data_IF_107617477324
#
_entry.id   IF_107617477324
#
_cell.length_a   1.000
_cell.length_b   1.000
_cell.length_c   1.000
_cell.angle_alpha   90.00
_cell.angle_beta   90.00
_cell.angle_gamma   90.00
#
_symmetry.space_group_name_H-M   'P 1'
#
loop_
_entity.id
_entity.type
_entity.pdbx_description
1 polymer ?
#
# COMPACT_ATOMS: atom_id res chain seq x y z
N UNK A 1 2.11 -2.14 12.37
CA UNK A 1 2.44 -1.85 11.30
C UNK A 1 3.45 -1.08 11.39
N UNK A 2 3.73 0.15 11.93
CA UNK A 2 4.80 1.27 12.02
C UNK A 2 6.07 0.45 11.75
N UNK A 3 6.33 -0.62 12.70
CA UNK A 3 7.85 -1.69 13.33
C UNK A 3 7.53 -1.84 11.83
N UNK A 4 6.78 -2.63 10.87
CA UNK A 4 7.23 -3.39 9.98
C UNK A 4 7.25 -2.60 8.49
N UNK A 5 7.10 -1.52 8.02
CA UNK A 5 6.78 -0.25 7.35
C UNK A 5 8.60 0.18 8.07
N UNK A 6 8.91 0.65 8.84
CA UNK A 6 10.34 1.22 9.24
C UNK A 6 11.55 -0.30 8.52
N UNK A 7 10.75 -1.69 8.93
CA UNK A 7 12.05 -2.52 8.19
C UNK A 7 12.05 -2.71 6.58
N UNK A 8 10.91 -2.90 6.33
CA UNK A 8 10.53 -2.85 4.73
C UNK A 8 11.43 -1.72 3.94
N UNK A 9 11.24 -0.60 4.82
CA UNK A 9 11.95 0.67 4.30
C UNK A 9 13.66 0.30 4.59
N UNK A 10 14.22 -0.03 5.71
CA UNK A 10 15.76 0.00 5.98
C UNK A 10 16.29 -0.84 4.40
N UNK A 11 15.14 -2.26 4.54
CA UNK A 11 16.05 -3.05 2.91
C UNK A 11 15.58 -2.50 1.54
N UNK A 12 15.54 -1.43 1.78
CA UNK A 12 15.19 -0.54 0.41
C UNK A 12 14.15 -1.17 -0.89
N UNK A 13 13.09 -1.57 0.02
CA UNK A 13 11.96 -1.78 -0.65
C UNK A 13 10.87 -0.52 -1.12
N UNK A 14 10.33 -0.70 -2.20
CA UNK A 14 9.63 0.62 -3.08
C UNK A 14 8.25 0.44 -2.32
N UNK A 15 7.73 1.05 -1.29
CA UNK A 15 6.56 1.43 -0.52
C UNK A 15 5.55 2.47 -1.42
N UNK A 16 4.27 2.26 -1.68
CA UNK A 16 3.30 3.25 -1.96
C UNK A 16 2.16 2.75 -0.85
N UNK A 17 1.21 4.32 -0.79
CA UNK A 17 0.23 4.44 -0.50
C UNK A 17 -1.26 4.72 -1.02
N UNK A 18 -2.39 3.84 -0.69
CA UNK A 18 -3.17 4.12 -1.41
C UNK A 18 -4.29 4.43 -0.79
N UNK A 19 -4.86 5.33 -0.55
CA UNK A 19 -5.70 5.63 0.23
C UNK A 19 -7.37 6.25 -0.05
N UNK A 20 -8.14 6.18 0.61
CA UNK A 20 -9.47 6.68 0.42
C UNK A 20 -9.82 8.01 1.41
N UNK A 21 -9.33 9.17 0.96
CA UNK A 21 -9.27 10.32 1.56
C UNK A 21 -9.42 11.99 0.89
N UNK A 22 -9.86 12.54 1.48
CA UNK A 22 -9.76 14.17 1.00
C UNK A 22 -8.39 15.15 1.00
N UNK A 23 -8.00 16.17 0.18
CA UNK A 23 -7.47 16.77 0.15
C UNK A 23 -6.56 17.28 1.27
N UNK A 24 -7.50 18.30 2.50
CA UNK A 24 -7.41 18.39 3.85
C UNK A 24 -7.15 17.66 4.98
N UNK A 25 -7.34 16.39 4.84
CA UNK A 25 -7.16 15.78 5.95
C UNK A 25 -5.67 14.66 5.55
N UNK A 26 -5.76 14.42 4.01
CA UNK A 26 -4.26 14.11 3.27
C UNK A 26 -3.07 15.13 3.93
N UNK A 27 -3.20 16.03 3.98
CA UNK A 27 -2.52 17.54 4.27
C UNK A 27 -2.01 17.31 5.45
N UNK A 28 -2.98 17.64 6.56
CA UNK A 28 -2.96 17.05 7.64
C UNK A 28 -2.18 16.00 8.34
N UNK A 29 -2.45 14.53 7.41
CA UNK A 29 -1.49 13.50 7.89
C UNK A 29 0.28 13.56 7.73
N UNK A 30 0.47 14.17 6.46
CA UNK A 30 1.55 14.48 5.74
C UNK A 30 2.15 15.38 6.72
N UNK A 31 1.62 16.52 6.42
CA UNK A 31 2.16 17.22 7.97
C UNK A 31 2.62 16.69 9.20
N UNK A 32 1.65 15.72 9.91
CA UNK A 32 1.68 15.41 11.00
C UNK A 32 2.69 14.61 11.17
N UNK A 33 2.77 13.35 10.05
CA UNK A 33 3.21 12.13 10.19
C UNK A 33 4.62 12.34 9.30
N UNK A 34 6.03 12.80 9.36
CA UNK A 34 6.67 12.87 8.29
C UNK A 34 7.35 11.54 7.67
N UNK A 35 7.37 10.76 8.82
CA UNK A 35 7.60 9.15 8.20
C UNK A 35 7.11 9.00 6.79
N UNK A 36 5.82 9.18 6.62
CA UNK A 36 5.31 8.84 5.29
C UNK A 36 6.25 9.49 4.09
N UNK A 37 6.65 10.46 4.33
CA UNK A 37 6.94 11.18 3.33
C UNK A 37 8.57 10.53 3.40
N UNK A 38 9.32 9.91 4.21
CA UNK A 38 10.45 8.74 4.40
C UNK A 38 10.36 7.75 4.09
N UNK A 39 9.34 7.38 3.57
CA UNK A 39 9.37 6.32 3.90
C UNK A 39 8.44 5.66 2.75
N UNK A 40 7.93 6.04 1.94
CA UNK A 40 6.56 5.91 1.27
C UNK A 40 7.38 7.13 0.02
N UNK A 41 7.46 6.02 -1.30
CA UNK A 41 7.92 6.80 -2.47
C UNK A 41 6.70 7.30 -2.91
N UNK A 42 5.58 6.40 -3.40
CA UNK A 42 4.32 6.94 -4.09
C UNK A 42 3.11 7.31 -3.51
N UNK A 43 2.21 8.11 -3.48
CA UNK A 43 0.99 8.06 -2.49
C UNK A 43 -0.16 8.23 -3.74
N UNK A 44 -1.23 7.38 -4.01
CA UNK A 44 -2.14 7.44 -4.39
C UNK A 44 -3.53 7.44 -3.80
N UNK A 45 -4.06 8.53 -3.51
CA UNK A 45 -5.28 9.27 -3.07
C UNK A 45 -6.30 9.78 -3.89
N UNK A 46 -7.76 9.38 -3.15
CA UNK A 46 -8.70 9.19 -4.01
C UNK A 46 -9.31 10.83 -4.37
N UNK A 47 -8.68 11.67 -4.04
CA UNK A 47 -8.95 13.11 -4.43
C UNK A 47 -8.53 12.95 -5.70
N UNK A 48 -7.19 13.05 -6.18
CA UNK A 48 -6.50 12.92 -7.01
C UNK A 48 -6.96 12.02 -7.72
N UNK A 49 -7.21 10.61 -7.62
CA UNK A 49 -7.65 9.61 -8.65
C UNK A 49 -8.98 10.05 -8.85
N UNK A 50 -9.60 10.53 -8.19
CA UNK A 50 -11.25 10.83 -8.20
C UNK A 50 -11.83 9.22 -8.91
N UNK A 51 -11.31 8.73 -7.58
CA UNK A 51 -12.06 7.21 -7.84
C UNK A 51 -11.90 6.45 -6.11
N UNK A 52 -12.24 5.92 -5.66
CA UNK A 52 -12.59 4.74 -3.95
C UNK A 52 -12.15 3.46 -4.23
N UNK A 53 -11.31 3.21 -3.38
CA UNK A 53 -11.42 1.88 -3.29
C UNK A 53 -13.08 1.30 -2.78
N UNK A 54 -13.66 0.42 -3.75
CA UNK A 54 -12.48 -0.61 -4.50
C UNK A 54 -12.73 -0.47 -5.89
N UNK A 55 -13.20 0.53 -6.48
CA UNK A 55 -13.65 0.94 -7.95
C UNK A 55 -11.78 0.67 -8.89
N UNK A 56 -12.19 0.33 -9.73
CA UNK A 56 -11.03 -0.40 -10.63
C UNK A 56 -10.12 0.66 -10.49
N UNK A 57 -10.39 2.11 -10.89
CA UNK A 57 -9.98 3.29 -11.59
C UNK A 57 -8.67 3.22 -10.88
N UNK A 58 -8.51 3.23 -9.19
CA UNK A 58 -7.98 4.08 -8.53
C UNK A 58 -6.42 3.26 -8.26
N UNK A 59 -7.10 1.37 -8.57
CA UNK A 59 -6.22 0.63 -8.63
C UNK A 59 -5.26 0.25 -9.93
N UNK A 60 -5.78 0.76 -11.03
CA UNK A 60 -5.32 0.76 -12.35
C UNK A 60 -4.00 1.97 -12.18
N UNK A 61 -4.58 3.30 -11.31
CA UNK A 61 -3.53 3.91 -11.33
C UNK A 61 -2.50 4.20 -10.76
N UNK A 62 -2.64 3.03 -9.47
CA UNK A 62 -2.05 2.59 -8.66
C UNK A 62 -0.80 1.60 -9.18
N UNK A 63 -1.37 0.76 -10.10
CA UNK A 63 -0.22 0.27 -10.76
C UNK A 63 0.63 0.98 -11.97
N UNK A 64 0.20 1.67 -11.80
CA UNK A 64 0.77 2.56 -13.68
C UNK A 64 1.79 3.50 -12.78
N UNK A 65 1.63 4.09 -11.72
CA UNK A 65 2.28 5.02 -10.62
C UNK A 65 3.68 3.95 -10.22
N UNK A 66 3.11 2.53 -9.94
CA UNK A 66 4.19 1.77 -9.65
C UNK A 66 5.10 1.58 -10.62
N UNK A 67 4.64 1.21 -11.50
CA UNK A 67 5.94 1.07 -12.66
C UNK A 67 6.08 -0.54 -12.73
N UNK A 68 5.01 -1.25 -12.40
CA UNK A 68 5.35 -2.35 -12.42
C UNK A 68 4.00 -3.23 -12.61
N UNK A 69 4.78 -4.56 -13.35
CA UNK A 69 2.91 -5.66 -13.75
C UNK A 69 2.48 -5.97 -12.41
N UNK A 70 1.05 -6.20 -12.44
CA UNK A 70 0.09 -5.96 -11.29
C UNK A 70 0.68 -6.53 -10.52
N UNK A 71 0.75 -8.31 -11.29
CA UNK A 71 0.76 -9.13 -10.45
C UNK A 71 2.10 -9.85 -9.22
N UNK A 72 3.19 -8.37 -9.57
CA UNK A 72 4.74 -8.17 -8.66
C UNK A 72 4.12 -7.00 -7.57
N UNK A 73 2.63 -6.52 -7.85
CA UNK A 73 2.53 -5.43 -6.62
C UNK A 73 1.69 -6.12 -5.53
N UNK A 74 2.41 -6.22 -4.16
CA UNK A 74 1.70 -6.75 -2.66
C UNK A 74 0.86 -5.89 -2.63
N UNK A 75 -0.14 -5.89 -2.54
CA UNK A 75 -1.34 -4.97 -2.12
C UNK A 75 -1.62 -5.49 -0.51
N UNK A 76 -1.86 -4.59 0.69
CA UNK A 76 -2.84 -5.39 1.74
C UNK A 76 -3.40 -4.19 2.31
N UNK A 77 -4.38 -4.63 3.17
CA UNK A 77 -5.97 -3.70 3.28
C UNK A 77 -6.16 -4.51 4.65
N UNK A 78 -7.03 -3.92 5.72
CA UNK A 78 -7.53 -4.55 6.63
C UNK A 78 -9.20 -4.43 5.93
N UNK A 79 -9.63 -4.03 4.82
CA UNK A 79 -11.22 -4.60 4.67
C UNK A 79 -11.50 -5.56 3.00
N UNK A 80 -11.83 -6.71 3.30
CA UNK A 80 -12.03 -7.22 2.55
C UNK A 80 -12.44 -7.03 0.79
N UNK A 81 -13.47 -6.13 0.98
CA UNK A 81 -13.69 -5.73 -0.33
C UNK A 81 -12.50 -4.82 -1.00
N UNK A 82 -11.78 -4.16 0.06
CA UNK A 82 -10.80 -3.24 -0.70
C UNK A 82 -9.61 -4.24 -1.32
N UNK A 83 -8.96 -5.62 -0.52
CA UNK A 83 -8.55 -6.59 -0.97
C UNK A 83 -9.26 -7.27 -2.59
N UNK A 84 -10.50 -7.45 -1.99
CA UNK A 84 -10.93 -8.46 -3.78
C UNK A 84 -10.79 -7.35 -5.05
N UNK A 85 -11.18 -6.11 -4.45
CA UNK A 85 -10.94 -5.50 -5.62
C UNK A 85 -9.25 -5.21 -5.95
N UNK A 86 -8.30 -5.28 -5.40
CA UNK A 86 -7.00 -4.99 -5.96
C UNK A 86 -6.71 -6.67 -6.68
N UNK A 87 -7.84 -7.78 -6.06
CA UNK A 87 -7.17 -9.44 -6.70
C UNK A 87 -7.78 -9.20 -8.34
N UNK A 88 -9.00 -8.63 -8.70
CA UNK A 88 -9.52 -8.32 -9.47
C UNK A 88 -8.77 -7.44 -10.51
N UNK A 89 -8.01 -6.50 -10.01
CA UNK A 89 -6.97 -5.62 -10.96
C UNK A 89 -5.80 -6.25 -11.19
N UNK A 90 -5.31 -7.38 -10.71
CA UNK A 90 -4.13 -8.32 -10.85
C UNK A 90 -3.19 -8.42 -10.01
N UNK A 91 -3.81 -7.60 -8.95
CA UNK A 91 -2.38 -7.42 -7.84
C UNK A 91 -2.49 -8.41 -6.86
N UNK A 92 -0.91 -9.12 -6.20
CA UNK A 92 -1.20 -9.85 -5.53
C UNK A 92 -1.59 -9.23 -3.67
N UNK A 93 -2.70 -9.47 -3.45
CA UNK A 93 -3.26 -8.87 -2.17
C UNK A 93 -3.66 -9.98 -1.56
N UNK A 94 -3.76 -9.25 0.18
CA UNK A 94 -4.06 -9.80 1.27
C UNK A 94 -4.58 -9.07 2.68
N UNK A 95 -5.30 -9.85 3.49
CA UNK A 95 -6.12 -8.79 4.08
C UNK A 95 -4.89 -8.62 5.31
N UNK A 96 -5.36 -7.39 6.05
CA UNK A 96 -3.97 -7.50 6.75
C UNK A 96 -5.14 -7.48 8.01
N UNK A 97 -4.36 -9.14 8.93
CA UNK A 97 -4.96 -8.73 10.56
C UNK A 97 -4.43 -8.57 11.62
N UNK A 98 -2.88 -8.92 11.77
CA UNK A 98 -2.07 -8.61 12.72
C UNK A 98 -0.87 -8.29 11.69
N UNK A 99 0.34 -7.04 12.67
CA UNK A 99 1.86 -6.99 11.83
C UNK A 99 2.74 -8.35 12.07
N UNK A 100 2.33 -9.41 12.82
CA UNK A 100 3.24 -11.12 12.32
C UNK A 100 2.88 -11.88 11.04
N UNK A 101 1.06 -11.97 10.90
CA UNK A 101 0.84 -12.47 9.98
C UNK A 101 1.00 -11.96 8.59
N UNK A 102 1.23 -10.76 8.28
CA UNK A 102 1.71 -9.69 7.41
C UNK A 102 3.18 -9.73 7.34
N UNK A 103 4.13 -9.85 7.97
CA UNK A 103 5.35 -10.74 8.28
C UNK A 103 5.04 -12.16 7.58
N UNK A 104 4.83 -12.82 7.86
CA UNK A 104 4.69 -14.22 6.90
C UNK A 104 3.76 -13.98 5.52
N UNK A 105 3.17 -13.39 5.68
CA UNK A 105 2.52 -13.37 3.91
C UNK A 105 4.15 -12.51 3.19
N UNK A 106 4.64 -11.60 3.39
CA UNK A 106 5.80 -10.81 3.05
C UNK A 106 7.13 -11.89 2.73
N UNK A 107 7.30 -12.87 3.69
CA UNK A 107 8.11 -13.52 3.93
C UNK A 107 8.12 -14.83 2.74
N UNK A 108 6.86 -15.23 2.83
CA UNK A 108 6.14 -16.22 1.67
C UNK A 108 6.34 -15.82 0.28
N UNK A 109 6.74 -14.23 0.45
CA UNK A 109 6.84 -13.83 -0.84
C UNK A 109 8.28 -13.35 -1.20
N UNK A 110 9.14 -13.66 -0.58
CA UNK A 110 10.71 -13.57 -0.56
C UNK A 110 11.08 -12.84 0.09
N UNK A 111 10.10 -11.75 0.72
CA UNK A 111 11.03 -10.83 1.56
C UNK A 111 11.48 -11.05 3.03
N UNK A 112 12.98 -10.82 3.34
CA UNK A 112 13.79 -11.12 4.17
C UNK A 112 13.22 -10.07 5.00
N UNK A 113 13.57 -10.24 6.30
CA UNK A 113 13.60 -9.42 7.50
C UNK A 113 14.84 -9.63 8.43
N UNK A 114 15.31 -8.66 9.17
CA UNK A 114 16.59 -8.56 9.90
C UNK A 114 15.70 -8.72 11.17
N UNK A 115 14.84 -9.37 11.89
CA UNK A 115 13.89 -9.79 13.02
C UNK A 115 15.46 -10.17 14.12
#
# INVERSE_FOLDING_TARGET
MMPLVGQLAAVGFPMGILSNTCSAHWEHVCNKYSFLNNNFRDFIVSYESKSMKPDPKIYSDAIEIANHPANEIFFIDDKPENVAGAIAAGMDAVLYTTANQAIVDLQNRGVRFNL
#
